data_IF_431131002639
#
_entry.id   IF_431131002639
#
_cell.length_a   1.000
_cell.length_b   1.000
_cell.length_c   1.000
_cell.angle_alpha   90.00
_cell.angle_beta   90.00
_cell.angle_gamma   90.00
#
_symmetry.space_group_name_H-M   'P 1'
#
loop_
_entity.id
_entity.type
_entity.pdbx_description
1 polymer ?
#
# COMPACT_ATOMS: atom_id res chain seq x y z
N UNK A 1 -8.12 13.81 -29.57
CA UNK A 1 -8.11 13.02 -28.69
C UNK A 1 -7.09 12.57 -28.33
N UNK A 2 -6.21 13.25 -27.34
CA UNK A 2 -4.69 13.11 -26.63
C UNK A 2 -4.94 11.74 -25.79
N UNK A 3 -4.56 10.39 -25.79
CA UNK A 3 -4.27 9.53 -25.67
C UNK A 3 -3.62 9.94 -23.97
N UNK A 4 -3.93 10.81 -23.04
CA UNK A 4 -2.89 10.93 -21.76
C UNK A 4 -2.73 9.42 -21.43
N UNK A 5 -1.80 8.94 -21.98
CA UNK A 5 -1.22 7.49 -21.09
C UNK A 5 -0.57 8.41 -19.59
N UNK A 6 -1.09 7.87 -18.52
CA UNK A 6 -0.90 8.60 -17.40
C UNK A 6 0.09 6.94 -16.59
N UNK A 7 1.22 7.49 -17.23
CA UNK A 7 2.35 6.75 -16.42
C UNK A 7 2.38 6.73 -15.08
N UNK A 8 1.81 5.07 -15.14
CA UNK A 8 1.56 4.98 -13.21
C UNK A 8 3.59 4.00 -13.45
N UNK A 9 3.85 3.98 -12.38
CA UNK A 9 5.09 3.36 -11.69
C UNK A 9 4.61 2.12 -10.99
N UNK A 10 5.37 1.13 -11.54
CA UNK A 10 4.21 -0.24 -11.32
C UNK A 10 5.81 -1.09 -11.24
N UNK A 11 5.59 -2.24 -10.06
CA UNK A 11 6.65 -3.40 -9.91
C UNK A 11 6.21 -4.18 -9.18
N UNK A 12 7.40 -5.29 -8.68
CA UNK A 12 6.94 -6.18 -7.87
C UNK A 12 8.27 -6.09 -6.19
N UNK A 13 7.50 -6.08 -5.21
CA UNK A 13 8.24 -6.40 -4.10
C UNK A 13 8.24 -7.43 -3.59
N UNK A 14 9.17 -8.08 -2.80
CA UNK A 14 9.20 -9.46 -2.40
C UNK A 14 9.72 -9.23 -0.55
N UNK A 15 8.98 -9.51 -0.07
CA UNK A 15 9.37 -9.83 1.51
C UNK A 15 9.26 -11.05 1.59
N UNK A 16 11.02 -11.06 2.57
CA UNK A 16 11.50 -12.37 3.24
C UNK A 16 11.64 -12.77 4.19
N UNK A 17 11.17 -13.38 4.98
CA UNK A 17 10.80 -13.47 6.49
C UNK A 17 11.40 -15.15 6.53
N UNK A 18 12.82 -15.16 6.53
CA UNK A 18 13.62 -16.99 7.00
C UNK A 18 13.28 -17.26 5.31
N UNK A 19 12.90 -18.62 5.53
CA UNK A 19 12.20 -19.29 4.33
C UNK A 19 11.22 -18.98 3.33
N UNK A 20 10.47 -18.02 4.22
CA UNK A 20 8.85 -17.61 3.73
C UNK A 20 9.06 -16.26 2.74
N UNK A 21 8.61 -16.57 1.09
CA UNK A 21 8.75 -15.46 0.68
C UNK A 21 7.60 -14.94 0.21
N UNK A 22 6.79 -13.73 0.06
CA UNK A 22 5.82 -13.28 -0.63
C UNK A 22 5.96 -12.03 -1.00
N UNK A 23 5.03 -11.56 -2.27
CA UNK A 23 5.21 -10.93 -3.42
C UNK A 23 4.07 -10.05 -3.16
N UNK A 24 4.53 -9.39 -3.88
CA UNK A 24 3.26 -8.04 -3.54
C UNK A 24 3.63 -7.43 -4.90
N UNK A 25 3.00 -6.78 -5.50
CA UNK A 25 2.84 -6.11 -6.57
C UNK A 25 2.71 -4.59 -6.17
N UNK A 26 3.21 -3.55 -6.56
CA UNK A 26 2.96 -2.30 -6.08
C UNK A 26 2.75 -1.08 -7.32
N UNK A 27 2.34 -0.27 -6.83
CA UNK A 27 1.62 0.95 -7.70
C UNK A 27 1.27 2.27 -7.29
N UNK A 28 2.77 2.84 -8.10
CA UNK A 28 2.80 4.35 -7.66
C UNK A 28 1.69 5.40 -8.59
N UNK A 29 0.89 5.80 -7.41
CA UNK A 29 -0.15 6.77 -8.41
C UNK A 29 0.17 8.13 -8.75
N UNK A 30 0.04 9.04 -9.22
CA UNK A 30 0.51 10.06 -10.06
C UNK A 30 -0.32 10.73 -9.07
N UNK A 31 -1.33 10.20 -8.25
CA UNK A 31 -2.28 11.36 -7.13
C UNK A 31 -1.22 10.69 -5.65
N UNK A 32 0.11 10.76 -5.68
CA UNK A 32 0.37 10.70 -4.41
C UNK A 32 0.46 9.47 -3.65
N UNK A 33 0.08 7.95 -4.21
CA UNK A 33 -0.43 7.09 -3.51
C UNK A 33 0.59 5.89 -3.52
N UNK A 34 1.00 5.11 -2.61
CA UNK A 34 1.34 3.91 -3.45
C UNK A 34 -0.17 3.21 -2.64
N UNK A 35 -0.10 2.24 -3.81
CA UNK A 35 -1.17 0.87 -3.73
C UNK A 35 -0.40 -0.37 -3.72
N UNK A 36 -0.60 -1.39 -2.86
CA UNK A 36 0.10 -2.65 -2.41
C UNK A 36 -0.64 -3.68 -2.19
N UNK A 37 -0.73 -4.95 -3.62
CA UNK A 37 -1.50 -5.71 -3.65
C UNK A 37 -0.79 -7.21 -3.73
N UNK A 38 -1.50 -7.50 -2.71
CA UNK A 38 -0.84 -9.28 -2.84
C UNK A 38 -2.16 -10.33 -2.55
N UNK A 39 -2.04 -11.36 -2.87
CA UNK A 39 -3.29 -12.08 -3.33
C UNK A 39 -2.11 -13.52 -3.02
N UNK A 40 -3.03 -14.22 -1.77
CA UNK A 40 -2.61 -15.98 -1.51
C UNK A 40 -3.34 -16.83 -0.83
N UNK A 41 -4.00 -17.80 -1.20
CA UNK A 41 -4.79 -19.02 -0.66
C UNK A 41 -6.25 -18.31 -1.04
N UNK A 42 -6.44 -17.60 -1.62
CA UNK A 42 -7.96 -16.70 -2.12
C UNK A 42 -8.19 -15.70 -1.21
N UNK A 43 -7.14 -15.24 -0.42
CA UNK A 43 -7.00 -13.75 0.52
C UNK A 43 -6.43 -13.24 -0.35
N UNK A 44 -7.39 -11.97 -0.69
CA UNK A 44 -6.40 -10.76 -1.35
C UNK A 44 -6.22 -9.53 -0.48
N UNK A 45 -4.88 -9.38 0.00
CA UNK A 45 -4.39 -7.80 0.77
C UNK A 45 -4.34 -6.96 -0.09
N UNK A 46 -4.85 -5.36 0.29
CA UNK A 46 -4.80 -3.94 -1.12
C UNK A 46 -4.32 -3.31 0.39
N UNK A 47 -3.96 -2.66 0.29
CA UNK A 47 -3.34 -1.32 0.73
C UNK A 47 -3.02 -0.33 0.08
N UNK A 48 -3.39 0.99 0.82
CA UNK A 48 -3.50 2.30 -0.03
C UNK A 48 -2.91 3.08 0.90
N UNK A 49 -1.25 3.23 0.74
CA UNK A 49 -1.01 4.29 1.46
C UNK A 49 -0.17 5.52 0.93
N UNK A 50 -0.58 7.00 1.87
CA UNK A 50 -0.55 8.14 1.71
C UNK A 50 0.14 8.73 2.88
N UNK A 51 1.44 9.55 2.08
CA UNK A 51 1.59 10.32 2.78
C UNK A 51 1.19 11.87 2.67
N UNK A 52 0.99 12.04 3.57
CA UNK A 52 0.06 13.41 4.07
C UNK A 52 0.78 14.26 4.20
N UNK A 53 1.99 14.00 5.02
CA UNK A 53 3.15 15.21 5.19
C UNK A 53 3.94 14.63 5.73
N UNK A 54 5.66 15.07 5.87
CA UNK A 54 6.68 14.37 6.36
C UNK A 54 6.66 13.51 7.28
N UNK A 55 5.11 14.23 8.30
CA UNK A 55 5.35 13.66 9.91
C UNK A 55 3.70 12.82 10.17
N UNK A 56 3.30 12.35 9.00
CA UNK A 56 1.78 11.68 8.77
C UNK A 56 2.04 11.03 7.70
N UNK A 57 1.78 9.71 8.05
CA UNK A 57 1.29 8.83 6.81
C UNK A 57 0.08 7.84 7.80
N UNK A 58 -0.95 7.51 6.10
CA UNK A 58 -2.05 6.53 6.70
C UNK A 58 -1.87 5.55 5.63
N UNK A 59 -2.87 4.81 5.54
CA UNK A 59 -2.77 3.50 5.56
C UNK A 59 -4.31 3.10 5.31
N UNK A 60 -5.09 2.44 4.47
CA UNK A 60 -6.24 2.15 3.78
C UNK A 60 -5.85 0.87 3.31
N UNK A 61 -6.39 -0.31 4.32
CA UNK A 61 -5.92 -1.74 4.32
C UNK A 61 -7.27 -2.53 3.76
N UNK A 62 -7.41 -3.24 2.77
CA UNK A 62 -8.49 -3.95 2.81
C UNK A 62 -8.24 -5.76 2.53
N UNK A 63 -8.59 -6.66 3.51
CA UNK A 63 -8.86 -7.83 3.43
C UNK A 63 -9.88 -8.54 2.90
N UNK A 64 -9.89 -9.29 1.12
CA UNK A 64 -10.31 -10.14 0.88
C UNK A 64 -10.47 -11.40 0.79
N UNK A 65 -12.11 -12.32 0.96
CA UNK A 65 -11.27 -13.76 0.83
C UNK A 65 -12.54 -13.92 -0.50
N UNK A 66 -12.52 -14.58 -1.27
CA UNK A 66 -13.46 -15.21 -2.28
C UNK A 66 -14.36 -13.76 -2.97
N UNK A 67 -13.66 -12.65 -2.81
CA UNK A 67 -13.91 -11.68 -3.53
C UNK A 67 -15.16 -10.31 -2.02
N UNK A 68 -15.27 -11.40 -1.16
CA UNK A 68 -16.25 -10.73 -0.14
C UNK A 68 -15.29 -10.23 1.11
N UNK A 69 -15.34 -9.08 1.67
CA UNK A 69 -14.41 -7.82 2.25
C UNK A 69 -14.50 -9.17 4.05
N UNK A 70 -13.56 -9.28 4.43
CA UNK A 70 -13.25 -10.02 5.73
C UNK A 70 -12.91 -9.25 6.78
N UNK A 71 -11.88 -7.87 6.31
CA UNK A 71 -11.44 -7.05 6.98
C UNK A 71 -11.32 -5.46 6.78
N UNK A 72 -11.33 -4.29 6.76
CA UNK A 72 -11.04 -2.92 6.70
C UNK A 72 -10.41 -2.58 7.66
N UNK A 73 -9.18 -2.09 7.32
CA UNK A 73 -8.52 -1.11 8.60
C UNK A 73 -7.83 0.37 7.94
N UNK A 74 -8.18 1.01 9.25
CA UNK A 74 -7.04 2.51 8.88
C UNK A 74 -6.03 2.51 10.10
N UNK A 75 -5.07 3.00 9.47
CA UNK A 75 -3.64 2.87 10.24
C UNK A 75 -3.32 4.67 9.78
N UNK A 76 -2.85 5.11 11.11
CA UNK A 76 -1.78 6.51 10.55
C UNK A 76 -0.73 6.47 11.52
N UNK A 77 0.18 7.11 11.17
CA UNK A 77 1.76 6.88 11.72
C UNK A 77 1.59 8.22 11.73
N UNK A 78 2.30 8.90 12.55
CA UNK A 78 2.92 9.87 13.05
C UNK A 78 4.13 10.05 13.69
N UNK A 79 5.02 10.43 13.13
CA UNK A 79 6.35 10.67 13.40
C UNK A 79 6.52 11.73 14.66
N UNK A 80 6.90 11.23 15.62
CA UNK A 80 7.01 12.41 17.13
C UNK A 80 8.61 12.96 16.38
N UNK A 81 8.62 13.86 16.51
CA UNK A 81 9.50 15.33 16.45
C UNK A 81 10.09 15.64 17.69
N UNK A 82 11.32 15.99 18.00
CA UNK A 82 11.73 16.37 19.57
C UNK A 82 11.89 17.75 19.06
N UNK A 83 11.27 19.02 19.36
CA UNK A 83 11.62 20.33 19.40
C UNK A 83 12.90 20.22 20.16
N UNK A 84 13.95 20.41 19.69
CA UNK A 84 15.17 21.05 20.86
C UNK A 84 14.90 22.39 22.14
N UNK A 85 14.78 22.03 22.75
CA UNK A 85 14.33 22.76 23.98
C UNK A 85 16.04 22.90 24.77
#
# INVERSE_FOLDING_TARGET
>A
MTNNKTDTFTGVLQKIVGHVYQNYQFQINQNGYLKIKSTKDQITYIEHIYYISDNLRISITKLKRLNNYIAIAFTSYIKIIKSDQ
#
